data_IF_596469779166
#
_entry.id   IF_596469779166
#
_cell.length_a   1.000
_cell.length_b   1.000
_cell.length_c   1.000
_cell.angle_alpha   90.00
_cell.angle_beta   90.00
_cell.angle_gamma   90.00
#
_symmetry.space_group_name_H-M   'P 1'
#
loop_
_entity.id
_entity.type
_entity.pdbx_description
1 polymer ?
#
# COMPACT_ATOMS: atom_id res chain seq x y z
N UNK A 1 -14.03 -20.35 -12.68
CA UNK A 1 -15.05 -19.42 -13.67
C UNK A 1 -16.02 -18.43 -12.37
N UNK A 2 -16.93 -19.20 -11.26
CA UNK A 2 -17.81 -18.77 -10.76
C UNK A 2 -17.54 -17.60 -10.18
N UNK A 3 -16.02 -17.69 -9.10
CA UNK A 3 -15.56 -16.36 -8.48
C UNK A 3 -15.36 -15.04 -9.80
N UNK A 4 -15.18 -15.00 -10.77
CA UNK A 4 -15.30 -14.06 -11.64
C UNK A 4 -15.92 -13.25 -12.16
N UNK A 5 -17.34 -14.35 -12.60
CA UNK A 5 -18.30 -13.80 -13.01
C UNK A 5 -19.50 -12.92 -11.77
N UNK A 6 -18.77 -13.79 -10.13
CA UNK A 6 -19.68 -13.23 -9.47
C UNK A 6 -19.23 -11.35 -8.93
N UNK A 7 -17.91 -11.51 -9.07
CA UNK A 7 -17.45 -10.31 -8.94
C UNK A 7 -17.40 -9.37 -10.04
N UNK A 8 -17.38 -9.51 -11.26
CA UNK A 8 -17.99 -8.88 -12.69
C UNK A 8 -19.83 -8.76 -12.29
N UNK A 9 -20.27 -9.84 -11.83
CA UNK A 9 -21.76 -9.22 -11.21
C UNK A 9 -22.04 -8.00 -9.95
N UNK A 10 -21.09 -7.87 -9.15
CA UNK A 10 -20.85 -6.83 -8.22
C UNK A 10 -20.74 -5.45 -8.70
N UNK A 11 -20.02 -5.36 -9.95
CA UNK A 11 -19.66 -4.11 -10.66
C UNK A 11 -20.15 -3.78 -11.85
N UNK A 12 -21.45 -4.97 -12.18
CA UNK A 12 -22.34 -4.05 -13.15
C UNK A 12 -23.94 -3.99 -12.52
N UNK A 13 -24.39 -4.59 -11.76
CA UNK A 13 -25.38 -5.11 -11.10
C UNK A 13 -25.95 -3.47 -10.48
N UNK A 14 -27.39 -2.98 -11.42
CA UNK A 14 -27.60 -1.67 -11.17
C UNK A 14 -28.81 -1.75 -9.68
N UNK A 15 -29.23 -3.39 -9.11
CA UNK A 15 -30.29 -3.66 -8.42
C UNK A 15 -29.61 -3.74 -7.29
N UNK A 16 -28.56 -3.80 -6.77
CA UNK A 16 -27.78 -4.15 -5.69
C UNK A 16 -27.49 -3.71 -4.18
N UNK A 17 -28.14 -1.85 -4.77
CA UNK A 17 -28.14 -0.89 -3.63
C UNK A 17 -28.93 -1.41 -2.43
N UNK A 18 -29.74 -2.04 -2.35
CA UNK A 18 -30.64 -3.11 -0.97
C UNK A 18 -29.55 -3.77 -0.15
N UNK A 19 -28.97 -4.13 -1.14
CA UNK A 19 -27.89 -5.35 -0.42
C UNK A 19 -26.32 -5.11 0.61
N UNK A 20 -26.31 -3.70 -0.52
CA UNK A 20 -24.84 -3.12 -0.39
C UNK A 20 -24.72 -2.92 1.19
N UNK A 21 -25.30 -2.69 2.33
CA UNK A 21 -24.74 -2.42 3.37
C UNK A 21 -24.71 -4.22 3.99
N UNK A 22 -25.56 -5.15 3.78
CA UNK A 22 -25.04 -6.22 4.04
C UNK A 22 -23.36 -6.80 3.39
N UNK A 23 -23.47 -6.40 1.97
CA UNK A 23 -22.20 -6.72 1.25
C UNK A 23 -20.97 -6.13 2.17
N UNK A 24 -21.13 -4.80 2.48
CA UNK A 24 -20.22 -4.20 3.05
C UNK A 24 -19.63 -4.72 4.33
N UNK A 25 -20.92 -5.22 5.24
CA UNK A 25 -20.65 -5.35 6.66
C UNK A 25 -19.88 -6.98 6.08
N UNK A 26 -20.47 -7.97 5.80
CA UNK A 26 -19.74 -9.26 5.10
C UNK A 26 -18.08 -9.09 4.93
N UNK A 27 -18.28 -7.85 4.17
CA UNK A 27 -16.54 -7.81 3.39
C UNK A 27 -15.23 -7.14 5.03
N UNK A 28 -16.26 -6.30 5.52
CA UNK A 28 -15.92 -5.83 6.75
C UNK A 28 -15.11 -6.98 7.86
N UNK A 29 -16.49 -7.70 8.50
CA UNK A 29 -15.99 -8.96 9.16
C UNK A 29 -14.99 -9.98 8.94
N UNK A 30 -15.22 -10.17 7.62
CA UNK A 30 -14.51 -11.39 6.71
C UNK A 30 -13.05 -11.00 6.58
N UNK A 31 -12.52 -9.56 6.64
CA UNK A 31 -11.00 -8.89 6.74
C UNK A 31 -10.81 -9.02 7.96
N UNK A 32 -11.10 -8.89 8.91
CA UNK A 32 -11.06 -8.75 11.03
C UNK A 32 -11.02 -10.17 10.91
N UNK A 33 -11.72 -10.96 10.57
CA UNK A 33 -10.95 -12.68 10.84
C UNK A 33 -9.84 -13.19 10.16
N UNK A 34 -10.12 -12.72 8.50
CA UNK A 34 -8.99 -13.50 8.30
C UNK A 34 -7.98 -13.01 8.13
N UNK A 35 -7.41 -11.75 8.62
CA UNK A 35 -6.22 -11.25 8.95
C UNK A 35 -5.53 -12.06 10.20
N UNK A 36 -6.57 -12.56 11.06
CA UNK A 36 -6.10 -13.05 12.03
C UNK A 36 -5.86 -14.20 12.22
N UNK A 37 -7.00 -15.38 10.89
CA UNK A 37 -6.32 -16.62 10.50
C UNK A 37 -5.23 -16.91 9.45
N UNK A 38 -4.73 -15.09 8.76
CA UNK A 38 -3.63 -15.30 7.92
C UNK A 38 -3.91 -15.94 6.24
N UNK A 39 -5.19 -15.69 6.07
CA UNK A 39 -5.95 -16.52 4.32
C UNK A 39 -5.37 -14.98 3.93
N UNK A 40 -4.05 -15.04 2.95
CA UNK A 40 -3.98 -13.60 1.78
C UNK A 40 -4.62 -13.87 0.77
N UNK A 41 -5.10 -15.43 0.36
CA UNK A 41 -5.84 -15.42 -0.83
C UNK A 41 -7.52 -14.70 -0.70
N UNK A 42 -7.86 -15.43 0.40
CA UNK A 42 -9.52 -14.42 0.84
C UNK A 42 -9.38 -13.11 0.76
N UNK A 43 -8.52 -12.25 1.83
CA UNK A 43 -8.29 -11.07 2.12
C UNK A 43 -8.08 -10.60 0.79
N UNK A 44 -7.12 -10.88 -0.02
CA UNK A 44 -7.44 -10.71 -1.58
C UNK A 44 -8.41 -10.54 -2.63
N UNK A 45 -9.50 -11.62 -2.24
CA UNK A 45 -10.84 -10.99 -3.14
C UNK A 45 -11.75 -10.50 -2.26
N UNK A 46 -11.53 -10.22 -0.96
CA UNK A 46 -12.60 -9.00 -0.08
C UNK A 46 -11.99 -7.77 -0.68
N UNK A 47 -10.97 -7.36 -0.65
CA UNK A 47 -10.12 -5.92 -1.09
C UNK A 47 -10.79 -5.86 -2.56
N UNK A 48 -10.41 -6.98 -3.47
CA UNK A 48 -11.28 -6.72 -4.75
C UNK A 48 -12.70 -6.98 -4.81
N UNK A 49 -13.82 -7.53 -4.29
CA UNK A 49 -14.86 -7.14 -3.96
C UNK A 49 -15.09 -5.65 -3.67
N UNK A 50 -14.34 -5.31 -2.58
CA UNK A 50 -13.99 -3.32 -2.38
C UNK A 50 -14.35 -2.71 -3.65
N UNK A 51 -12.94 -3.15 -4.19
CA UNK A 51 -12.70 -2.73 -6.09
C UNK A 51 -13.97 -2.65 -6.95
N UNK A 52 -14.46 -3.46 -7.04
CA UNK A 52 -15.70 -3.95 -7.29
C UNK A 52 -16.77 -2.67 -7.39
N UNK A 53 -17.13 -3.20 -5.58
CA UNK A 53 -18.13 -2.14 -5.48
C UNK A 53 -17.95 -0.54 -6.30
N UNK A 54 -17.15 0.09 -5.51
CA UNK A 54 -16.18 1.33 -6.08
C UNK A 54 -16.11 1.96 -7.41
N UNK A 55 -15.90 0.97 -8.41
CA UNK A 55 -16.04 1.55 -10.03
C UNK A 55 -18.05 1.00 -10.26
N UNK A 56 -18.51 0.23 -9.33
CA UNK A 56 -20.22 0.41 -9.59
C UNK A 56 -20.73 1.94 -9.51
N UNK A 57 -21.18 2.49 -10.66
CA UNK A 57 -21.41 3.87 -10.29
C UNK A 57 -22.94 3.85 -10.12
N UNK A 58 -23.55 2.61 -10.17
CA UNK A 58 -25.17 3.13 -10.14
C UNK A 58 -25.19 2.87 -8.34
N UNK A 59 -24.37 2.37 -7.65
CA UNK A 59 -24.40 2.13 -5.81
C UNK A 59 -24.04 3.69 -5.44
N UNK A 60 -23.99 3.84 -4.36
CA UNK A 60 -24.59 4.84 -3.37
C UNK A 60 -23.38 4.32 -2.18
N UNK A 61 -21.79 4.30 -2.32
CA UNK A 61 -21.16 3.46 -1.33
C UNK A 61 -21.28 4.52 -0.17
N UNK A 62 -21.28 6.02 -0.21
CA UNK A 62 -20.54 7.17 0.51
C UNK A 62 -21.17 6.71 1.93
N UNK A 63 -21.96 6.34 2.41
CA UNK A 63 -22.59 5.70 4.24
C UNK A 63 -21.81 4.62 4.47
N UNK A 64 -21.19 3.64 3.51
CA UNK A 64 -20.64 2.66 4.06
C UNK A 64 -19.33 3.06 3.94
N UNK A 65 -18.21 4.07 3.62
CA UNK A 65 -16.83 4.21 3.54
C UNK A 65 -16.75 4.28 4.98
N UNK A 66 -17.16 4.48 6.01
CA UNK A 66 -16.88 4.52 7.24
C UNK A 66 -16.70 3.49 7.68
N UNK A 67 -17.03 1.87 7.06
CA UNK A 67 -16.54 0.23 7.69
C UNK A 67 -15.22 -0.02 6.58
N UNK A 68 -15.18 0.49 5.22
CA UNK A 68 -14.05 0.46 3.91
C UNK A 68 -12.98 0.81 4.17
N UNK A 69 -12.79 1.74 4.30
CA UNK A 69 -12.25 3.10 4.78
C UNK A 69 -11.09 1.89 5.74
N UNK A 70 -11.19 1.81 7.31
CA UNK A 70 -10.59 1.16 7.85
C UNK A 70 -10.20 -0.30 7.70
N UNK A 71 -11.06 -1.03 7.41
CA UNK A 71 -10.62 -1.95 6.54
C UNK A 71 -9.58 -2.16 5.47
N UNK A 72 -9.82 -1.31 4.77
CA UNK A 72 -8.88 -1.71 3.36
C UNK A 72 -7.36 -1.25 4.21
N UNK A 73 -6.85 -0.40 5.04
CA UNK A 73 -6.25 0.85 6.30
C UNK A 73 -5.55 -0.15 6.73
N UNK A 74 -6.74 -1.39 7.23
CA UNK A 74 -6.07 -2.35 8.65
C UNK A 74 -5.16 -3.02 7.20
N UNK A 75 -5.87 -3.85 6.07
CA UNK A 75 -4.69 -4.51 5.15
C UNK A 75 -3.50 -4.41 4.61
N UNK A 76 -3.53 -2.83 4.41
CA UNK A 76 -1.82 -2.12 4.26
C UNK A 76 -1.04 -2.05 5.12
N UNK A 77 -1.36 -2.03 6.77
CA UNK A 77 -0.99 -1.52 7.57
C UNK A 77 -0.24 -3.37 8.38
N UNK A 78 -0.70 -4.29 7.77
CA UNK A 78 -0.73 -5.59 8.40
C UNK A 78 0.71 -5.83 8.22
N UNK A 79 1.19 -6.03 9.62
CA UNK A 79 2.33 -7.26 9.76
C UNK A 79 2.85 -8.55 9.90
N UNK A 80 2.58 -8.82 9.38
CA UNK A 80 2.63 -10.67 9.19
C UNK A 80 4.05 -10.92 9.37
N UNK A 81 4.73 -12.41 9.76
CA UNK A 81 5.48 -12.42 10.44
C UNK A 81 6.23 -14.13 9.78
N UNK A 82 5.66 -14.28 8.82
CA UNK A 82 6.04 -15.18 7.72
C UNK A 82 7.60 -15.56 7.12
N UNK A 83 7.22 -16.96 6.71
CA UNK A 83 8.73 -17.32 5.85
C UNK A 83 8.14 -17.20 4.63
N UNK A 84 9.38 -16.01 3.84
CA UNK A 84 10.09 -16.13 2.42
C UNK A 84 9.10 -16.23 1.47
N UNK A 85 8.29 -17.11 1.62
CA UNK A 85 7.25 -17.28 0.15
C UNK A 85 5.82 -16.71 -0.02
N UNK A 86 5.58 -16.83 1.73
CA UNK A 86 4.28 -15.82 1.82
C UNK A 86 4.45 -14.55 1.78
N UNK A 87 5.70 -13.89 1.74
CA UNK A 87 5.71 -12.89 1.89
C UNK A 87 5.62 -11.96 0.69
N UNK A 88 5.75 -12.78 -0.27
CA UNK A 88 4.80 -12.19 -1.90
C UNK A 88 4.17 -11.60 -2.11
N UNK A 89 3.10 -12.72 -1.53
CA UNK A 89 1.54 -12.56 -1.61
C UNK A 89 1.04 -11.52 -0.77
N UNK A 90 1.66 -11.37 0.70
CA UNK A 90 1.73 -10.15 1.50
C UNK A 90 1.90 -9.12 0.84
N UNK A 91 3.15 -8.86 0.21
CA UNK A 91 3.58 -7.71 -0.95
C UNK A 91 2.41 -7.09 -1.59
N UNK A 92 1.66 -8.20 -2.58
CA UNK A 92 0.95 -7.80 -3.33
C UNK A 92 -0.42 -7.58 -3.05
N UNK A 93 -0.69 -8.31 -1.74
CA UNK A 93 -2.11 -8.07 -1.10
C UNK A 93 -2.36 -6.29 -0.90
N UNK A 94 -0.78 -5.85 0.13
CA UNK A 94 -0.20 -4.38 0.68
C UNK A 94 -0.83 -3.49 -0.49
N UNK A 95 0.21 -3.57 -1.58
CA UNK A 95 -0.07 -2.96 -2.68
C UNK A 95 -1.43 -2.77 -3.92
N UNK A 96 -1.88 -3.85 -3.47
CA UNK A 96 -3.56 -3.57 -3.98
C UNK A 96 -4.32 -3.23 -3.18
N UNK A 97 -4.49 -3.56 -1.86
CA UNK A 97 -4.96 -2.73 -1.06
C UNK A 97 -4.63 -0.98 -1.09
N UNK A 98 -3.14 -1.05 -1.27
CA UNK A 98 -2.91 1.02 -1.19
C UNK A 98 -3.65 1.65 -2.79
N UNK A 99 -3.59 0.69 -3.25
CA UNK A 99 -4.21 1.45 -4.80
C UNK A 99 -5.79 1.51 -4.60
N UNK A 100 -5.90 0.67 -4.12
CA UNK A 100 -7.59 0.43 -3.81
C UNK A 100 -8.57 1.36 -2.64
N UNK A 101 -7.28 1.83 -1.86
CA UNK A 101 -7.97 2.77 -1.00
C UNK A 101 -7.36 4.49 -1.44
N UNK A 102 -6.39 4.47 -2.31
CA UNK A 102 -6.37 5.72 -3.18
C UNK A 102 -7.43 5.95 -4.10
N UNK A 103 -7.75 4.92 -4.92
CA UNK A 103 -8.99 4.83 -5.69
C UNK A 103 -10.26 5.16 -4.80
N UNK A 104 -10.57 4.72 -3.44
CA UNK A 104 -11.58 5.49 -2.69
C UNK A 104 -11.67 7.12 -2.18
N UNK A 105 -10.09 7.49 -1.99
CA UNK A 105 -10.17 8.68 -1.85
C UNK A 105 -10.15 9.35 -2.66
N UNK A 106 -9.44 9.18 -4.32
CA UNK A 106 -10.07 10.05 -5.21
C UNK A 106 -11.05 9.98 -5.75
N UNK A 107 -12.12 9.07 -5.79
CA UNK A 107 -13.35 8.83 -6.18
C UNK A 107 -14.34 10.06 -5.07
N UNK A 108 -13.96 9.66 -4.06
CA UNK A 108 -15.19 10.64 -2.80
C UNK A 108 -14.49 11.76 -2.44
N UNK A 109 -13.10 12.20 -2.41
CA UNK A 109 -12.37 12.69 -1.52
C UNK A 109 -13.54 14.71 -2.22
N UNK A 110 -13.48 14.43 -3.45
CA UNK A 110 -14.63 16.11 -4.17
C UNK A 110 -15.45 16.08 -3.01
N UNK A 111 -16.33 14.76 -3.28
CA UNK A 111 -17.78 14.91 -2.28
C UNK A 111 -17.67 15.39 -0.85
N UNK A 112 -16.28 14.69 0.14
CA UNK A 112 -16.57 14.55 1.54
C UNK A 112 -14.69 14.86 1.92
N UNK A 113 -14.23 15.97 1.64
CA UNK A 113 -12.67 15.88 1.74
C UNK A 113 -12.01 15.25 3.45
N UNK A 114 -13.01 14.97 4.08
CA UNK A 114 -12.98 14.24 5.41
C UNK A 114 -12.71 12.96 5.18
N UNK A 115 -13.04 12.61 4.26
CA UNK A 115 -12.40 10.83 3.47
C UNK A 115 -10.86 10.91 3.25
N UNK A 116 -10.40 12.06 2.86
CA UNK A 116 -9.29 12.22 2.83
C UNK A 116 -7.95 12.20 3.72
N UNK A 117 -8.75 12.95 4.73
CA UNK A 117 -7.66 13.24 5.90
C UNK A 117 -7.01 12.28 7.15
N UNK A 118 -8.76 11.71 7.44
CA UNK A 118 -8.69 10.88 8.19
C UNK A 118 -7.85 9.51 7.87
N UNK A 119 -7.90 8.78 6.55
CA UNK A 119 -6.87 7.74 6.46
C UNK A 119 -5.21 8.61 6.46
N UNK A 120 -5.11 9.42 5.58
CA UNK A 120 -4.07 9.90 5.49
C UNK A 120 -3.23 10.04 7.06
N UNK A 121 -3.90 10.98 7.82
CA UNK A 121 -3.21 11.47 9.25
C UNK A 121 -2.95 9.67 9.83
N UNK A 122 -4.09 8.39 10.13
CA UNK A 122 -4.10 7.79 10.35
C UNK A 122 -2.57 6.78 9.67
N UNK A 123 -2.09 6.95 8.70
CA UNK A 123 -1.23 6.22 8.03
C UNK A 123 0.15 6.71 8.15
N UNK A 124 0.29 8.25 8.40
CA UNK A 124 1.03 9.00 8.58
C UNK A 124 1.88 8.83 10.19
N UNK A 125 0.68 8.58 11.04
CA UNK A 125 0.91 8.23 12.80
C UNK A 125 1.61 6.95 12.88
N UNK A 126 1.10 5.92 11.49
CA UNK A 126 1.74 4.87 11.66
C UNK A 126 3.46 4.62 11.44
N UNK A 127 3.32 5.47 9.66
CA UNK A 127 4.73 5.86 9.69
C UNK A 127 5.80 6.51 10.42
N UNK A 128 5.26 7.72 11.29
CA UNK A 128 6.15 7.88 12.17
C UNK A 128 6.65 6.98 13.28
N UNK A 129 6.13 5.59 13.17
CA UNK A 129 5.98 4.78 14.78
C UNK A 129 7.22 4.12 14.30
N UNK A 130 8.12 4.44 15.26
CA UNK A 130 9.46 4.21 14.98
C UNK A 130 9.56 2.43 15.83
N UNK A 131 8.71 1.70 16.75
CA UNK A 131 8.41 0.48 16.94
C UNK A 131 7.43 -0.91 15.36
N UNK A 132 7.23 0.08 14.72
CA UNK A 132 6.20 -0.87 13.75
C UNK A 132 7.30 -1.55 12.82
N UNK A 133 6.73 -2.79 11.87
CA UNK A 133 7.52 -3.66 11.41
C UNK A 133 7.72 -2.55 10.02
N UNK A 134 8.95 -3.22 9.07
CA UNK A 134 9.39 -2.85 7.86
C UNK A 134 8.46 -3.15 6.94
N UNK A 135 7.57 -3.98 7.39
CA UNK A 135 6.05 -4.36 6.55
C UNK A 135 4.84 -3.09 6.49
N UNK A 136 4.75 -3.04 7.73
CA UNK A 136 3.87 -1.90 7.83
C UNK A 136 4.04 -0.22 7.79
N UNK A 137 5.56 -0.05 7.59
CA UNK A 137 6.01 0.95 7.09
C UNK A 137 6.23 1.00 5.74
N UNK A 138 6.10 0.02 4.95
CA UNK A 138 6.34 0.22 3.24
C UNK A 138 4.63 0.16 3.23
N UNK A 139 3.39 -0.43 3.63
CA UNK A 139 1.95 -0.48 3.37
C UNK A 139 1.69 0.67 3.77
N UNK A 140 2.12 1.45 4.77
CA UNK A 140 2.10 2.88 5.28
C UNK A 140 1.83 3.72 4.23
N UNK A 141 3.46 3.86 3.82
CA UNK A 141 4.30 4.87 2.70
C UNK A 141 3.42 4.57 1.54
N UNK A 142 3.01 3.28 0.93
CA UNK A 142 2.30 3.01 -0.43
C UNK A 142 1.02 3.91 -0.10
N UNK A 143 0.28 4.11 0.54
CA UNK A 143 -1.04 4.21 1.04
C UNK A 143 -1.16 5.54 0.78
N UNK A 144 0.17 6.13 1.95
CA UNK A 144 0.36 7.81 1.66
C UNK A 144 0.51 8.44 0.51
N UNK A 145 1.60 7.88 -0.34
CA UNK A 145 1.78 7.73 -1.87
C UNK A 145 0.66 7.75 -2.99
N UNK A 146 -0.19 7.00 -2.67
CA UNK A 146 -1.37 6.58 -3.56
C UNK A 146 -2.42 7.53 -3.02
N UNK A 147 -2.90 7.94 -1.85
CA UNK A 147 -3.78 9.07 -1.23
C UNK A 147 -3.35 10.40 -1.88
N UNK A 148 -2.20 10.67 -1.75
CA UNK A 148 -1.80 12.37 -1.79
C UNK A 148 -1.69 12.31 -3.66
N UNK A 149 -2.14 14.08 -4.02
CA UNK A 149 -1.71 13.94 -5.19
C UNK A 149 -1.01 14.96 -5.37
N UNK A 150 -0.21 16.39 -3.92
CA UNK A 150 0.25 16.82 -4.19
C UNK A 150 1.84 16.86 -3.78
N UNK A 151 3.04 17.29 -3.95
CA UNK A 151 4.42 17.31 -2.95
C UNK A 151 4.82 17.61 -2.02
N UNK A 152 4.05 18.92 -2.01
CA UNK A 152 3.99 20.06 -0.91
C UNK A 152 3.08 18.85 0.30
N UNK A 153 2.49 18.09 0.26
CA UNK A 153 2.05 16.98 1.45
C UNK A 153 2.81 16.14 2.01
N UNK A 154 3.55 15.56 0.81
CA UNK A 154 4.73 14.50 1.11
C UNK A 154 6.07 15.11 2.25
N UNK A 155 6.10 16.30 1.61
CA UNK A 155 7.52 17.26 2.60
C UNK A 155 7.84 16.73 3.76
N UNK A 156 6.69 16.54 4.79
CA UNK A 156 6.89 16.21 6.35
C UNK A 156 7.10 14.56 6.59
N UNK A 157 6.60 13.72 5.46
CA UNK A 157 6.92 12.14 5.35
C UNK A 157 8.62 11.98 4.51
N UNK A 158 8.60 12.98 3.60
CA UNK A 158 10.03 13.15 2.93
C UNK A 158 11.21 12.83 3.96
N UNK A 159 11.02 13.66 5.16
CA UNK A 159 12.77 13.57 6.13
C UNK A 159 12.56 12.23 6.78
N UNK A 160 11.47 11.63 7.46
CA UNK A 160 11.35 10.52 7.87
C UNK A 160 11.39 9.34 6.93
N UNK A 161 11.18 9.52 6.00
CA UNK A 161 11.62 8.41 4.73
C UNK A 161 12.93 8.34 4.47
N UNK A 162 13.70 9.42 4.14
CA UNK A 162 14.94 9.48 4.28
C UNK A 162 15.85 8.95 5.70
N UNK A 163 15.64 8.97 6.50
CA UNK A 163 16.17 8.83 7.83
C UNK A 163 15.92 7.31 7.74
N UNK A 164 14.82 6.70 7.45
CA UNK A 164 14.09 5.07 7.20
C UNK A 164 15.12 4.60 6.30
N UNK A 165 15.51 4.96 5.18
CA UNK A 165 16.61 4.52 4.02
C UNK A 165 17.66 4.49 4.76
N UNK A 166 18.11 5.46 5.60
CA UNK A 166 19.85 6.02 6.50
C UNK A 166 19.80 4.53 7.65
N UNK A 167 18.49 4.34 8.20
CA UNK A 167 18.93 3.15 8.94
C UNK A 167 19.10 1.93 8.68
N UNK A 168 18.02 1.91 7.89
CA UNK A 168 18.41 0.22 6.99
C UNK A 168 19.11 -0.09 6.09
N UNK A 169 20.34 1.55 5.34
CA UNK A 169 21.51 1.01 5.15
C UNK A 169 23.00 0.84 5.89
N UNK A 170 22.68 1.64 7.37
CA UNK A 170 22.92 1.41 8.64
C UNK A 170 23.39 0.02 9.40
N UNK A 171 21.78 -0.60 9.20
CA UNK A 171 21.56 -1.78 9.88
C UNK A 171 21.71 -2.94 8.89
N UNK A 172 23.02 -2.94 8.75
CA UNK A 172 23.63 -4.63 8.45
C UNK A 172 22.98 -5.70 8.47
N UNK A 173 22.99 -6.50 7.35
CA UNK A 173 22.66 -7.93 7.48
C UNK A 173 22.44 -9.19 7.86
N UNK A 174 22.64 -8.97 9.79
CA UNK A 174 22.43 -9.07 10.54
C UNK A 174 21.22 -9.26 11.10
N UNK A 175 20.97 -7.73 11.03
CA UNK A 175 19.41 -7.57 11.87
C UNK A 175 18.41 -8.13 11.18
N UNK A 176 17.56 -8.52 12.49
CA UNK A 176 16.61 -9.24 11.99
C UNK A 176 15.18 -8.58 11.12
N UNK A 177 15.23 -7.37 11.24
CA UNK A 177 13.96 -6.53 10.21
C UNK A 177 14.97 -5.86 9.12
N UNK A 178 16.06 -6.00 9.19
CA UNK A 178 16.58 -6.12 7.38
C UNK A 178 16.03 -7.49 6.60
N UNK A 179 16.53 -8.38 7.27
CA UNK A 179 16.25 -9.86 6.59
C UNK A 179 14.83 -10.26 6.01
N UNK A 180 13.23 -9.54 7.07
CA UNK A 180 12.81 -9.50 7.19
C UNK A 180 11.82 -8.97 5.78
N UNK A 181 12.89 -7.57 5.47
CA UNK A 181 12.15 -6.64 4.74
C UNK A 181 13.12 -6.57 3.16
N UNK A 182 14.61 -7.68 2.90
CA UNK A 182 15.42 -6.91 2.09
C UNK A 182 14.46 -7.04 0.94
N UNK A 183 13.58 -8.00 0.72
CA UNK A 183 12.81 -8.05 -0.55
C UNK A 183 11.54 -6.64 -0.81
N UNK A 184 12.00 -5.49 0.28
CA UNK A 184 11.41 -4.63 0.46
C UNK A 184 11.75 -3.12 -0.04
N UNK A 185 13.32 -3.44 -0.06
CA UNK A 185 14.33 -2.68 -0.68
C UNK A 185 13.98 -2.30 -2.35
N UNK A 186 13.72 -2.84 -2.89
CA UNK A 186 13.55 -2.17 -4.59
C UNK A 186 12.66 -1.61 -4.96
N UNK A 187 11.23 -1.93 -4.14
CA UNK A 187 10.12 -1.10 -3.88
C UNK A 187 10.00 0.34 -2.97
N UNK A 188 10.90 -0.04 -2.01
CA UNK A 188 11.48 1.36 -0.98
C UNK A 188 12.44 2.02 -2.45
N UNK A 189 13.14 1.95 -2.69
CA UNK A 189 14.11 2.47 -3.88
C UNK A 189 13.08 3.32 -5.23
N UNK A 190 12.21 2.21 -5.23
CA UNK A 190 11.23 2.78 -6.54
C UNK A 190 10.44 4.33 -5.72
N UNK A 191 9.91 3.96 -4.33
CA UNK A 191 9.61 5.38 -4.14
C UNK A 191 10.63 6.07 -3.77
N UNK A 192 11.68 6.35 -3.56
CA UNK A 192 12.97 7.43 -2.97
C UNK A 192 12.78 8.39 -4.94
N UNK A 193 12.52 7.38 -5.70
CA UNK A 193 12.80 8.25 -6.67
C UNK A 193 11.59 9.34 -7.26
N UNK A 194 10.14 8.56 -6.66
CA UNK A 194 9.12 9.91 -5.97
C UNK A 194 9.01 11.02 -5.36
N UNK A 195 10.08 10.39 -4.51
CA UNK A 195 10.25 11.35 -3.20
C UNK A 195 11.56 12.86 -4.13
N UNK A 196 12.34 12.19 -4.79
CA UNK A 196 13.68 13.16 -5.31
C UNK A 196 13.09 13.51 -6.71
N UNK A 197 12.34 14.79 -6.98
CA UNK A 197 11.61 14.87 -8.00
C UNK A 197 13.05 15.50 -8.87
N UNK A 198 12.90 15.83 -10.06
CA UNK A 198 14.12 15.33 -11.33
C UNK A 198 14.94 16.89 -11.29
N UNK A 199 14.93 17.26 -10.50
CA UNK A 199 15.85 18.40 -10.30
C UNK A 199 17.47 17.85 -9.89
N UNK A 200 17.36 16.43 -9.11
CA UNK A 200 18.95 16.13 -8.44
C UNK A 200 18.80 14.89 -9.32
N UNK A 201 18.34 14.51 -10.65
CA UNK A 201 19.00 13.70 -11.64
C UNK A 201 20.09 14.04 -12.43
N UNK A 202 20.85 14.76 -12.18
CA UNK A 202 22.09 15.37 -12.48
C UNK A 202 23.40 15.59 -11.72
N UNK A 203 23.05 15.23 -10.23
CA UNK A 203 24.43 14.80 -9.21
C UNK A 203 24.57 13.20 -9.33
N UNK A 204 23.88 12.24 -9.80
CA UNK A 204 24.11 10.64 -9.72
C UNK A 204 25.07 10.59 -11.06
N UNK A 205 25.17 10.99 -11.73
CA UNK A 205 25.89 10.46 -13.50
C UNK A 205 27.48 10.37 -13.17
N UNK A 206 28.14 10.76 -12.02
CA UNK A 206 29.52 11.36 -11.83
C UNK A 206 29.65 10.22 -11.08
N UNK A 207 29.61 9.03 -11.25
CA UNK A 207 30.47 7.72 -11.08
C UNK A 207 30.84 6.62 -11.86
N UNK A 208 32.08 7.93 -12.43
CA UNK A 208 33.31 6.91 -13.24
C UNK A 208 33.11 5.30 -13.60
N UNK A 209 32.23 4.83 -13.88
CA UNK A 209 33.08 3.28 -14.64
C UNK A 209 34.49 3.11 -14.80
N UNK A 210 35.34 3.16 -14.20
CA UNK A 210 36.71 2.69 -14.51
C UNK A 210 36.74 1.25 -15.14
N UNK A 211 37.31 0.79 -16.27
CA UNK A 211 37.04 0.21 -17.63
C UNK A 211 38.37 -1.02 -16.48
N UNK A 212 38.17 -1.91 -15.78
CA UNK A 212 38.66 -3.23 -15.58
C UNK A 212 38.81 -3.89 -16.51
N UNK A 213 39.81 -3.74 -17.95
CA UNK A 213 40.48 -4.15 -18.75
C UNK A 213 41.52 -3.77 -19.46
N UNK A 214 42.91 -4.50 -18.98
CA UNK A 214 44.00 -4.27 -19.50
C UNK A 214 45.30 -5.06 -18.41
N UNK A 215 45.31 -5.90 -18.22
CA UNK A 215 46.09 -7.23 -18.13
C UNK A 215 45.73 -8.12 -19.27
N UNK A 216 46.87 -7.42 -20.43
CA UNK A 216 47.75 -8.73 -21.41
C UNK A 216 48.94 -8.05 -21.15
N UNK A 217 50.43 -8.30 -20.11
CA UNK A 217 51.41 -8.36 -19.62
C UNK A 217 51.78 -9.49 -20.99
N UNK A 218 52.87 -8.65 -21.78
CA UNK A 218 53.97 -9.53 -23.13
C UNK A 218 54.06 -10.90 -23.31
#
# INVERSE_FOLDING_TARGET
>A
MERKAGMEAIGTDTNLQPAVAHIVAFIHDGIRVNLVLNFVELLYTLISMIRQLVHNHSIDLLPQLHKLLPSTISCCLYSHAGNGKDDDDWMLLREYSAATLALIVQKYSPMLPSIRVRPIAVLVKHFNDTSASLSTLYGALLAILGCVETDEQLSPIRDRFFALMDECEQMGPDHQRYNDAAHLLPALITAKKRFVDPFDAQVEEDIELEPVASQIVE
#
